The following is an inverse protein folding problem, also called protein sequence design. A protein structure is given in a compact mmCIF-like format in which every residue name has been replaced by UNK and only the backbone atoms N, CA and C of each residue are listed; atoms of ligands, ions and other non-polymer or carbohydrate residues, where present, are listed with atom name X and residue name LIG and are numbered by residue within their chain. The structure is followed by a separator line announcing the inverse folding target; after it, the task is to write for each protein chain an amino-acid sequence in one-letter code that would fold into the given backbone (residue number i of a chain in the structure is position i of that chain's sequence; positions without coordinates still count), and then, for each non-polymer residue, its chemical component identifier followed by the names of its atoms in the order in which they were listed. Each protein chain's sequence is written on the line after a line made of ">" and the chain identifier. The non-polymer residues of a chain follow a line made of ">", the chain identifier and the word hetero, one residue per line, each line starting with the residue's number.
data_IF_024733132324
#
_entry.id   IF_024733132324
#
_cell.length_a   1.000
_cell.length_b   1.000
_cell.length_c   1.000
_cell.angle_alpha   90.00
_cell.angle_beta   90.00
_cell.angle_gamma   90.00
#
_symmetry.space_group_name_H-M   'P 1'
#
loop_
_entity.id
_entity.type
_entity.pdbx_description
1 polymer ?
#
# COMPACT_ATOMS: atom_id res chain seq x y z
N UNK A 1 -22.15 34.87 -26.48
CA UNK A 1 -21.16 34.89 -25.84
C UNK A 1 -19.88 34.88 -26.80
N UNK A 2 -18.71 35.70 -26.63
CA UNK A 2 -17.35 36.01 -27.36
C UNK A 2 -16.68 35.37 -26.82
N UNK A 3 -16.02 33.84 -27.77
CA UNK A 3 -14.76 33.59 -27.67
C UNK A 3 -13.28 34.05 -28.45
N UNK A 4 -13.47 34.84 -28.41
CA UNK A 4 -12.34 36.01 -28.51
C UNK A 4 -11.35 36.00 -27.36
N UNK A 5 -9.88 36.42 -27.24
CA UNK A 5 -8.99 36.25 -26.38
C UNK A 5 -9.80 37.03 -25.47
N UNK A 6 -10.10 38.52 -25.40
CA UNK A 6 -10.81 39.34 -24.72
C UNK A 6 -12.15 39.10 -23.40
N UNK A 7 -12.68 38.40 -24.93
CA UNK A 7 -13.74 37.93 -24.06
C UNK A 7 -13.72 36.88 -23.16
N UNK A 8 -12.68 35.89 -23.69
CA UNK A 8 -12.26 34.32 -22.28
C UNK A 8 -11.42 35.22 -21.57
N UNK A 9 -10.84 35.96 -21.62
CA UNK A 9 -9.89 36.45 -20.49
C UNK A 9 -11.25 37.58 -19.20
N UNK A 10 -11.98 38.18 -19.57
CA UNK A 10 -13.10 38.49 -18.81
C UNK A 10 -13.34 37.64 -18.36
N UNK A 11 -14.16 36.47 -18.70
CA UNK A 11 -14.82 35.43 -18.30
C UNK A 11 -14.02 34.56 -17.29
N UNK A 12 -12.81 34.23 -17.84
CA UNK A 12 -11.76 33.76 -16.88
C UNK A 12 -11.71 34.46 -15.59
N UNK A 13 -11.45 35.94 -15.52
CA UNK A 13 -10.92 36.77 -14.28
C UNK A 13 -12.42 37.25 -13.44
N UNK A 14 -13.09 37.05 -14.10
CA UNK A 14 -15.15 37.17 -13.15
C UNK A 14 -15.42 35.75 -12.61
N UNK A 15 -14.74 34.45 -12.79
CA UNK A 15 -15.91 33.41 -12.60
C UNK A 15 -14.18 32.64 -11.77
N UNK A 16 -12.74 32.77 -11.70
CA UNK A 16 -12.07 32.08 -11.11
C UNK A 16 -12.01 31.62 -9.82
N UNK A 17 -12.37 33.04 -9.35
CA UNK A 17 -12.38 33.34 -7.94
C UNK A 17 -13.25 32.21 -6.62
N UNK A 18 -14.77 32.51 -7.82
CA UNK A 18 -15.82 31.70 -7.02
C UNK A 18 -16.01 30.01 -7.46
N UNK A 19 -15.45 29.81 -8.77
CA UNK A 19 -14.99 28.05 -9.25
C UNK A 19 -14.30 27.71 -8.38
N UNK A 20 -12.88 28.42 -7.99
CA UNK A 20 -12.05 27.85 -7.40
C UNK A 20 -12.50 27.68 -6.12
N UNK A 21 -12.81 28.39 -4.99
CA UNK A 21 -13.55 28.28 -3.68
C UNK A 21 -14.50 26.79 -4.06
N UNK A 22 -15.48 26.91 -4.56
CA UNK A 22 -16.21 25.75 -4.87
C UNK A 22 -15.61 24.40 -5.04
N UNK A 23 -14.79 24.59 -5.84
CA UNK A 23 -14.16 22.78 -5.66
C UNK A 23 -13.06 22.99 -4.61
N UNK A 24 -12.87 24.01 -4.35
CA UNK A 24 -12.67 23.55 -2.73
C UNK A 24 -13.18 23.24 -1.96
N UNK A 25 -14.23 23.64 -1.55
CA UNK A 25 -15.23 23.13 -1.01
C UNK A 25 -15.92 21.76 -1.24
N UNK A 26 -15.12 21.11 -2.19
CA UNK A 26 -15.91 19.93 -2.78
C UNK A 26 -14.81 18.91 -2.37
N UNK A 27 -13.10 18.98 -3.04
CA UNK A 27 -11.79 18.31 -2.96
C UNK A 27 -11.40 18.64 -1.77
N UNK A 28 -11.40 19.46 -0.84
CA UNK A 28 -10.45 20.17 -0.01
C UNK A 28 -8.82 20.11 -0.30
N UNK A 29 -8.47 19.67 -1.28
CA UNK A 29 -7.05 20.06 -1.77
C UNK A 29 -7.20 21.48 -2.63
N UNK A 30 -6.06 22.46 -2.74
CA UNK A 30 -6.09 23.55 -3.35
C UNK A 30 -5.22 23.11 -4.75
N UNK A 31 -4.98 21.96 -4.83
CA UNK A 31 -4.03 22.11 -6.11
C UNK A 31 -4.86 21.52 -7.13
N UNK A 32 -6.17 20.50 -6.35
CA UNK A 32 -6.70 19.66 -7.54
C UNK A 32 -7.57 20.45 -7.18
N UNK A 33 -7.97 21.71 -6.22
CA UNK A 33 -9.29 22.37 -7.06
C UNK A 33 -8.62 23.51 -7.64
N UNK A 34 -7.33 23.59 -8.10
CA UNK A 34 -6.55 24.54 -9.32
C UNK A 34 -7.14 23.63 -10.68
N UNK A 35 -6.46 22.62 -10.44
CA UNK A 35 -6.63 21.46 -11.46
C UNK A 35 -8.29 21.73 -12.10
N UNK A 36 -8.79 21.27 -11.55
CA UNK A 36 -10.43 21.09 -11.84
C UNK A 36 -11.02 22.35 -12.53
N UNK A 37 -10.42 23.46 -11.96
CA UNK A 37 -10.98 24.43 -12.72
C UNK A 37 -10.53 25.09 -13.82
N UNK A 38 -8.80 24.96 -14.16
CA UNK A 38 -8.21 24.51 -15.39
C UNK A 38 -8.82 23.95 -16.09
N UNK A 39 -9.10 22.61 -16.05
CA UNK A 39 -9.58 21.59 -16.72
C UNK A 39 -11.17 22.06 -17.67
N UNK A 40 -11.96 22.78 -16.53
CA UNK A 40 -13.07 23.28 -16.84
C UNK A 40 -12.62 24.27 -18.27
N UNK A 41 -12.20 25.60 -17.85
CA UNK A 41 -11.87 26.69 -18.62
C UNK A 41 -11.17 26.25 -20.11
N UNK A 42 -10.37 25.09 -19.75
CA UNK A 42 -9.54 23.72 -21.18
C UNK A 42 -10.81 23.64 -22.21
N UNK A 43 -11.63 22.69 -21.27
CA UNK A 43 -12.92 22.26 -22.27
C UNK A 43 -13.75 23.15 -22.23
N UNK A 44 -13.92 24.27 -22.04
CA UNK A 44 -14.68 25.13 -22.21
C UNK A 44 -14.12 26.36 -23.43
N UNK A 45 -12.79 26.58 -23.61
CA UNK A 45 -11.94 26.99 -24.40
C UNK A 45 -11.89 25.84 -25.91
N UNK A 46 -11.93 25.22 -25.48
CA UNK A 46 -11.54 24.04 -26.79
C UNK A 46 -13.30 23.24 -27.62
N UNK A 47 -14.73 23.37 -26.77
CA UNK A 47 -15.54 23.13 -27.27
C UNK A 47 -16.52 24.16 -27.50
N UNK A 48 -16.00 25.57 -27.08
CA UNK A 48 -16.91 27.05 -28.03
C UNK A 48 -18.47 26.82 -27.36
N UNK A 49 -18.84 26.26 -26.38
CA UNK A 49 -20.27 26.22 -26.09
C UNK A 49 -21.24 27.46 -26.66
N UNK A 50 -22.08 27.08 -27.02
CA UNK A 50 -23.27 27.79 -27.25
C UNK A 50 -24.00 28.49 -26.12
N UNK A 51 -23.58 29.41 -25.22
CA UNK A 51 -24.10 30.04 -23.91
C UNK A 51 -24.23 31.34 -24.22
N UNK A 52 -25.18 31.58 -23.44
CA UNK A 52 -26.19 32.89 -23.51
C UNK A 52 -25.67 33.54 -22.23
N UNK A 53 -24.96 35.02 -22.42
CA UNK A 53 -24.07 35.83 -21.22
C UNK A 53 -24.48 35.10 -19.90
N UNK A 54 -25.22 35.41 -19.59
CA UNK A 54 -26.18 35.52 -18.30
C UNK A 54 -25.92 34.38 -17.69
N UNK A 55 -25.63 32.82 -18.63
CA UNK A 55 -25.77 31.82 -18.08
C UNK A 55 -24.61 31.10 -17.86
N UNK A 56 -23.83 31.46 -18.35
CA UNK A 56 -21.82 31.37 -17.90
C UNK A 56 -21.70 31.12 -17.05
N UNK A 57 -21.72 32.08 -15.70
CA UNK A 57 -21.68 32.07 -14.63
C UNK A 57 -21.58 29.94 -13.90
N UNK A 58 -23.24 30.03 -14.10
CA UNK A 58 -24.09 28.92 -13.68
C UNK A 58 -23.25 27.50 -14.63
N UNK A 59 -23.43 27.88 -15.64
CA UNK A 59 -22.42 26.75 -16.53
C UNK A 59 -21.48 26.30 -15.99
N UNK A 60 -20.40 27.57 -15.60
CA UNK A 60 -18.82 27.15 -14.97
C UNK A 60 -18.89 26.40 -13.61
N UNK A 61 -20.22 27.22 -13.01
CA UNK A 61 -20.26 26.16 -11.78
C UNK A 61 -20.60 24.74 -11.29
N UNK A 62 -21.00 24.35 -12.77
CA UNK A 62 -22.02 23.28 -13.17
C UNK A 62 -20.71 22.10 -13.66
N UNK A 63 -20.23 22.63 -14.23
CA UNK A 63 -18.80 21.94 -15.13
C UNK A 63 -18.02 21.61 -13.57
N UNK A 64 -17.53 22.88 -13.07
CA UNK A 64 -16.62 22.68 -12.16
C UNK A 64 -17.09 21.77 -10.96
N UNK A 65 -18.64 21.77 -11.08
CA UNK A 65 -18.97 20.47 -9.76
C UNK A 65 -18.39 19.08 -10.24
N UNK A 66 -18.75 18.94 -12.01
CA UNK A 66 -18.85 17.38 -12.23
C UNK A 66 -17.41 17.17 -12.53
N UNK A 67 -16.13 18.03 -12.36
CA UNK A 67 -14.97 18.09 -13.15
C UNK A 67 -14.54 17.47 -11.71
N UNK A 68 -14.95 17.91 -10.16
CA UNK A 68 -14.69 17.83 -8.90
C UNK A 68 -15.11 16.20 -8.59
N UNK A 69 -16.49 16.07 -8.81
CA UNK A 69 -16.73 14.95 -8.57
C UNK A 69 -16.27 13.64 -9.08
N UNK A 70 -15.79 13.94 -10.48
CA UNK A 70 -14.81 12.92 -11.31
C UNK A 70 -13.62 12.55 -10.94
N UNK A 71 -12.74 14.37 -10.20
CA UNK A 71 -11.74 13.72 -9.60
C UNK A 71 -11.75 12.78 -8.23
N UNK A 72 -12.90 13.15 -7.23
CA UNK A 72 -12.92 12.47 -6.46
C UNK A 72 -13.13 10.84 -6.68
N UNK A 73 -14.32 10.76 -7.82
CA UNK A 73 -14.13 9.28 -7.79
C UNK A 73 -13.28 8.81 -8.37
N UNK A 74 -11.94 8.97 -9.54
CA UNK A 74 -10.72 8.72 -9.73
C UNK A 74 -9.77 8.35 -8.15
N UNK A 75 -10.06 9.10 -7.37
CA UNK A 75 -9.31 8.68 -6.36
C UNK A 75 -9.58 7.31 -5.64
N UNK A 76 -11.15 7.83 -4.84
CA UNK A 76 -11.51 6.89 -4.73
C UNK A 76 -11.13 5.24 -5.01
N UNK A 77 -10.99 5.18 -6.54
CA UNK A 77 -10.83 4.29 -7.41
C UNK A 77 -9.48 3.65 -6.89
N UNK A 78 -8.61 4.70 -7.36
CA UNK A 78 -7.05 4.48 -7.34
C UNK A 78 -6.43 3.88 -5.97
N UNK A 79 -7.60 4.46 -4.67
CA UNK A 79 -6.95 4.25 -3.35
C UNK A 79 -7.74 2.93 -2.89
N UNK A 80 -9.00 2.01 -3.35
CA UNK A 80 -9.57 1.02 -3.55
C UNK A 80 -8.16 -0.43 -3.94
N UNK A 81 -8.18 0.23 -5.35
CA UNK A 81 -7.24 -0.80 -6.41
C UNK A 81 -5.94 -0.88 -4.90
N UNK A 82 -5.31 -0.05 -5.39
CA UNK A 82 -3.89 0.28 -4.02
C UNK A 82 -4.24 -0.98 -2.47
N UNK A 83 -5.12 -1.02 -2.08
CA UNK A 83 -5.77 -1.47 -0.76
C UNK A 83 -5.74 -2.96 -1.72
N UNK A 84 -6.23 -2.99 -2.29
CA UNK A 84 -6.56 -4.93 -2.92
C UNK A 84 -5.61 -5.35 -3.49
N UNK A 85 -4.34 -4.43 -3.99
CA UNK A 85 -3.06 -4.94 -4.31
C UNK A 85 -1.86 -5.02 -2.36
N UNK A 86 -1.92 -4.08 -1.67
CA UNK A 86 -1.68 -4.42 -0.75
C UNK A 86 -2.11 -5.79 0.23
N UNK A 87 -3.32 -5.95 0.21
CA UNK A 87 -4.27 -6.76 1.11
C UNK A 87 -3.48 -8.48 0.00
N UNK A 88 -3.66 -8.40 -1.24
CA UNK A 88 -3.36 -9.39 -2.08
C UNK A 88 -1.97 -9.93 -1.74
N UNK A 89 -0.72 -8.96 -1.71
CA UNK A 89 0.52 -9.26 -1.51
C UNK A 89 1.04 -9.73 -0.26
N UNK A 90 0.32 -9.37 0.96
CA UNK A 90 0.21 -9.59 2.29
C UNK A 90 -0.71 -11.02 2.48
N UNK A 91 -1.45 -11.56 1.58
CA UNK A 91 -1.83 -12.74 2.32
C UNK A 91 -1.07 -13.45 1.11
N UNK A 92 0.04 -13.53 0.01
CA UNK A 92 0.80 -14.40 -0.57
C UNK A 92 1.99 -14.26 0.09
N UNK A 93 2.36 -13.43 0.52
CA UNK A 93 3.83 -13.35 1.77
C UNK A 93 3.23 -14.38 3.02
N UNK A 94 2.27 -14.55 3.52
CA UNK A 94 1.93 -15.23 4.70
C UNK A 94 1.66 -16.57 3.85
N UNK A 95 0.89 -16.91 2.88
CA UNK A 95 1.23 -18.40 2.65
C UNK A 95 2.15 -18.72 2.31
N UNK A 96 3.47 -18.32 1.61
CA UNK A 96 4.94 -18.50 1.01
C UNK A 96 5.24 -19.04 3.01
N UNK A 97 5.05 -17.73 3.70
CA UNK A 97 5.84 -18.13 5.38
C UNK A 97 5.21 -19.48 5.65
N UNK A 98 3.74 -19.31 5.25
CA UNK A 98 3.03 -20.81 6.27
C UNK A 98 3.93 -22.24 5.45
N UNK A 99 3.87 -22.16 4.11
CA UNK A 99 4.66 -22.98 3.41
C UNK A 99 5.88 -23.55 3.92
N UNK A 100 6.70 -22.80 4.19
CA UNK A 100 8.07 -22.81 4.38
C UNK A 100 7.88 -23.09 6.04
N UNK A 101 7.10 -22.85 6.95
CA UNK A 101 6.72 -23.45 7.90
C UNK A 101 6.55 -24.50 8.37
N UNK A 102 6.17 -25.33 7.22
CA UNK A 102 5.55 -26.59 7.25
C UNK A 102 6.64 -27.37 6.44
N UNK A 103 7.20 -26.70 5.73
CA UNK A 103 8.35 -27.70 5.08
C UNK A 103 9.65 -27.99 6.12
N UNK A 104 9.61 -26.28 7.04
CA UNK A 104 10.95 -26.57 7.52
C UNK A 104 10.38 -27.53 9.52
N UNK A 105 9.17 -27.61 9.74
CA UNK A 105 8.68 -28.73 10.27
C UNK A 105 8.82 -30.29 10.17
N UNK A 106 8.21 -30.20 8.68
CA UNK A 106 8.93 -31.49 8.11
C UNK A 106 10.59 -31.45 8.28
N UNK A 107 11.47 -30.91 7.70
CA UNK A 107 12.75 -31.37 8.06
C UNK A 107 13.02 -31.64 9.32
N UNK A 108 12.60 -30.90 10.07
CA UNK A 108 12.72 -30.82 11.53
C UNK A 108 12.52 -32.46 11.84
N UNK A 109 11.03 -32.90 11.93
CA UNK A 109 11.08 -34.03 12.31
C UNK A 109 11.60 -35.15 11.73
N UNK A 110 11.72 -35.33 10.09
CA UNK A 110 12.04 -36.28 9.21
C UNK A 110 13.87 -36.48 9.81
N UNK A 111 14.43 -35.38 9.34
CA UNK A 111 16.11 -35.18 9.64
C UNK A 111 16.56 -35.22 10.79
N UNK A 112 15.57 -34.58 12.32
CA UNK A 112 16.62 -34.51 13.31
C UNK A 112 16.35 -35.58 14.27
N UNK A 113 17.49 -35.56 15.24
CA UNK A 113 17.26 -37.39 16.33
C UNK A 113 16.35 -35.90 17.61
N UNK A 114 15.49 -37.13 18.32
CA UNK A 114 14.85 -36.84 19.48
C UNK A 114 15.54 -35.85 19.85
N UNK A 115 16.91 -36.20 20.66
CA UNK A 115 17.37 -35.17 21.48
C UNK A 115 17.80 -33.66 20.64
N UNK A 116 18.13 -34.03 19.25
CA UNK A 116 18.39 -32.53 18.46
C UNK A 116 16.94 -31.69 18.67
N UNK A 117 16.12 -32.38 18.62
CA UNK A 117 14.47 -31.22 18.82
C UNK A 117 14.26 -31.03 19.97
N UNK A 118 14.38 -31.99 20.99
CA UNK A 118 14.22 -31.04 22.46
C UNK A 118 15.43 -29.84 22.52
N UNK A 119 16.34 -30.14 22.00
CA UNK A 119 17.58 -29.28 22.59
C UNK A 119 16.92 -28.01 21.57
N UNK A 120 16.46 -27.70 20.19
CA UNK A 120 16.21 -26.42 19.73
C UNK A 120 14.50 -25.97 20.44
N UNK A 121 13.97 -27.17 20.83
CA UNK A 121 12.79 -26.35 21.55
C UNK A 121 13.07 -25.81 22.82
N UNK A 122 13.82 -26.26 23.70
CA UNK A 122 14.19 -25.37 24.91
C UNK A 122 14.90 -24.42 24.50
N UNK A 123 16.03 -24.06 23.65
CA UNK A 123 16.74 -23.19 23.34
C UNK A 123 15.50 -21.95 22.60
N UNK A 124 14.72 -22.41 21.80
CA UNK A 124 14.17 -21.57 20.54
C UNK A 124 12.63 -21.13 21.17
N UNK A 125 11.79 -22.11 21.86
CA UNK A 125 10.08 -22.15 21.55
C UNK A 125 10.40 -21.66 23.05
N UNK A 126 11.48 -21.93 24.30
CA UNK A 126 10.77 -22.05 25.50
C UNK A 126 12.31 -20.98 25.88
N UNK A 127 12.66 -20.30 24.92
CA UNK A 127 13.82 -19.20 25.22
C UNK A 127 14.69 -19.37 26.30
N UNK A 128 14.93 -20.50 26.52
CA UNK A 128 16.22 -21.17 27.62
C UNK A 128 17.73 -20.47 27.42
N UNK A 129 18.47 -20.19 27.90
CA UNK A 129 19.87 -20.16 27.77
C UNK A 129 20.48 -21.49 27.37
N UNK A 130 22.09 -21.54 26.97
CA UNK A 130 22.78 -22.87 26.95
C UNK A 130 22.80 -23.48 28.27
N UNK A 131 23.14 -22.99 29.36
CA UNK A 131 22.91 -23.26 30.43
C UNK A 131 21.67 -24.01 30.96
N UNK A 132 20.45 -23.54 31.05
CA UNK A 132 19.39 -24.08 31.16
C UNK A 132 19.58 -25.14 30.38
N UNK A 133 19.38 -25.10 29.09
CA UNK A 133 18.82 -26.02 28.55
C UNK A 133 19.84 -27.56 28.50
N UNK A 134 21.44 -27.18 29.35
CA UNK A 134 21.86 -28.03 29.27
C UNK A 134 21.98 -28.82 30.82
N UNK A 135 20.85 -28.02 31.76
CA UNK A 135 20.83 -28.61 33.10
C UNK A 135 19.17 -28.92 33.46
N UNK A 136 17.95 -28.80 32.01
CA UNK A 136 17.17 -29.62 31.70
C UNK A 136 17.39 -30.29 31.37
N UNK A 137 18.04 -30.73 30.25
CA UNK A 137 18.88 -32.08 29.66
C UNK A 137 19.49 -33.06 30.17
N UNK A 138 20.39 -32.55 31.30
CA UNK A 138 21.42 -33.12 31.98
C UNK A 138 22.87 -33.35 30.94
N UNK A 139 23.13 -32.18 30.23
CA UNK A 139 24.04 -32.63 29.31
C UNK A 139 25.12 -31.76 29.51
N UNK A 140 25.77 -31.07 28.96
CA UNK A 140 27.18 -29.94 28.94
C UNK A 140 26.50 -28.83 28.47
N UNK A 141 27.07 -27.47 28.23
CA UNK A 141 26.46 -26.32 27.87
C UNK A 141 27.07 -26.58 26.38
N UNK A 142 28.45 -26.91 26.46
CA UNK A 142 29.41 -27.67 25.26
C UNK A 142 28.38 -28.47 24.44
N UNK A 143 27.84 -29.77 24.85
CA UNK A 143 26.81 -30.42 23.98
C UNK A 143 25.98 -29.63 23.08
N UNK A 144 25.55 -29.22 23.89
CA UNK A 144 23.84 -28.18 23.77
C UNK A 144 24.44 -27.36 22.52
N UNK A 145 25.47 -26.89 22.52
CA UNK A 145 25.78 -25.68 21.59
C UNK A 145 26.64 -26.65 19.81
N UNK A 146 26.60 -27.96 20.65
CA UNK A 146 27.05 -28.66 19.34
C UNK A 146 25.72 -29.34 18.46
N UNK A 147 24.91 -29.63 19.41
CA UNK A 147 23.28 -30.42 19.16
C UNK A 147 22.54 -28.86 18.06
N UNK A 148 22.83 -27.94 18.47
CA UNK A 148 22.18 -26.71 18.16
C UNK A 148 23.35 -26.83 16.64
N UNK A 149 24.28 -26.21 16.67
CA UNK A 149 25.41 -26.14 15.50
C UNK A 149 24.85 -26.88 14.19
N UNK A 150 24.50 -28.49 14.86
CA UNK A 150 24.69 -29.19 14.06
C UNK A 150 23.34 -29.24 13.14
N UNK A 151 21.90 -29.19 14.01
CA UNK A 151 20.81 -29.22 13.58
C UNK A 151 20.54 -27.88 12.73
N UNK A 152 20.95 -26.55 12.74
CA UNK A 152 21.01 -25.67 12.38
C UNK A 152 21.64 -25.97 10.74
N UNK A 153 22.64 -26.58 10.98
CA UNK A 153 23.26 -26.66 9.86
C UNK A 153 23.02 -27.89 8.91
N UNK A 154 22.32 -28.87 9.26
CA UNK A 154 21.27 -29.92 8.23
C UNK A 154 19.98 -28.96 8.20
N UNK A 155 19.67 -28.32 8.94
CA UNK A 155 18.26 -27.84 8.20
C UNK A 155 18.60 -26.71 6.86
N UNK A 156 19.70 -25.96 7.31
CA UNK A 156 20.05 -24.98 6.47
C UNK A 156 20.49 -25.52 4.62
N UNK A 157 21.05 -26.81 4.97
CA UNK A 157 22.12 -27.91 3.73
C UNK A 157 20.71 -27.83 3.08
N UNK A 158 19.14 -29.06 3.97
CA UNK A 158 18.13 -29.35 3.19
C UNK A 158 17.48 -28.47 2.54
N UNK A 159 17.03 -27.40 3.36
CA UNK A 159 15.94 -25.94 2.76
C UNK A 159 17.08 -25.36 1.41
N UNK A 160 18.34 -25.91 1.54
CA UNK A 160 18.96 -24.66 0.38
C UNK A 160 18.94 -23.36 0.98
N UNK A 161 19.17 -22.78 2.06
CA UNK A 161 19.08 -21.20 2.84
C UNK A 161 20.89 -21.39 2.70
N UNK A 162 21.10 -20.01 1.59
CA UNK A 162 22.07 -19.36 1.56
C UNK A 162 22.33 -18.84 2.74
N UNK A 163 23.73 -18.76 3.39
CA UNK A 163 24.67 -18.40 4.07
C UNK A 163 24.71 -16.78 3.91
#
# INVERSE_FOLDING_TARGET
>A
MDYNKQGFERIYKNNYRQMYRFAFSILEDAEEARDAVSQVFTQMWNSQPAIADASVTGYLLAATRNQSLNIMRQKRLRQQMELEVAMQKAQQENEEREELMEELQRVINDNLTEQDRRVLSLHYDEEMTYEETAKALGISSSAVNKHITRSLGKIRSILKIAR
#
